data_IF_159474270089
#
_entry.id   IF_159474270089
#
_cell.length_a   1.000
_cell.length_b   1.000
_cell.length_c   1.000
_cell.angle_alpha   90.00
_cell.angle_beta   90.00
_cell.angle_gamma   90.00
#
_symmetry.space_group_name_H-M   'P 1'
#
loop_
_entity.id
_entity.type
_entity.pdbx_description
1 polymer ?
#
# COMPACT_ATOMS: atom_id res chain seq x y z
N UNK A 1 -28.63 -16.43 16.11
CA UNK A 1 -29.56 -15.17 16.96
C UNK A 1 -28.54 -14.57 17.73
N UNK A 2 -27.62 -13.03 17.66
CA UNK A 2 -27.13 -12.99 18.27
C UNK A 2 -27.62 -12.28 19.69
N UNK A 3 -26.89 -12.25 20.53
CA UNK A 3 -27.90 -11.75 21.90
C UNK A 3 -27.14 -10.54 22.48
N UNK A 4 -28.43 -9.68 22.36
CA UNK A 4 -28.63 -8.38 22.81
C UNK A 4 -27.77 -8.10 24.08
N UNK A 5 -26.59 -7.35 23.85
CA UNK A 5 -25.21 -7.23 25.24
C UNK A 5 -26.34 -5.98 25.87
N UNK A 6 -26.11 -5.64 26.82
CA UNK A 6 -27.06 -4.56 28.08
C UNK A 6 -26.15 -3.15 27.53
N UNK A 7 -26.68 -2.32 27.30
CA UNK A 7 -26.33 -0.92 27.24
C UNK A 7 -25.15 -0.16 28.31
N UNK A 8 -23.83 -0.36 28.54
CA UNK A 8 -23.60 -0.16 29.59
C UNK A 8 -23.25 1.55 29.71
N UNK A 9 -23.75 1.92 31.24
CA UNK A 9 -23.97 3.65 31.07
C UNK A 9 -23.28 3.91 32.25
N UNK A 10 -22.73 5.36 31.85
CA UNK A 10 -21.66 5.95 32.50
C UNK A 10 -22.06 5.61 34.45
N UNK A 11 -23.14 5.62 34.89
CA UNK A 11 -23.78 5.90 36.22
C UNK A 11 -23.13 3.88 36.74
N UNK A 12 -23.54 3.34 35.48
CA UNK A 12 -23.36 1.86 36.01
C UNK A 12 -22.02 1.74 36.11
N UNK A 13 -21.00 2.16 35.43
CA UNK A 13 -19.21 1.88 35.82
C UNK A 13 -18.78 2.80 36.80
N UNK A 14 -19.36 3.87 36.97
CA UNK A 14 -19.01 5.01 38.20
C UNK A 14 -19.54 3.91 39.51
N UNK A 15 -20.74 3.34 39.50
CA UNK A 15 -21.06 2.56 40.86
C UNK A 15 -20.50 1.79 40.85
N UNK A 16 -19.77 0.49 40.16
CA UNK A 16 -18.87 -0.32 39.93
C UNK A 16 -17.60 0.56 40.58
N UNK A 17 -16.75 1.35 40.25
CA UNK A 17 -15.77 1.32 40.27
C UNK A 17 -15.50 2.21 41.49
N UNK A 18 -16.45 2.91 42.27
CA UNK A 18 -16.57 3.58 44.01
C UNK A 18 -16.90 2.84 44.84
N UNK A 19 -17.50 1.28 44.11
CA UNK A 19 -17.42 0.19 44.80
C UNK A 19 -16.47 -1.01 45.28
N UNK A 20 -15.49 -0.71 44.35
CA UNK A 20 -14.13 -1.31 44.21
C UNK A 20 -13.07 -0.58 44.75
N UNK A 21 -13.66 0.69 45.60
CA UNK A 21 -13.09 1.42 46.67
C UNK A 21 -11.91 2.43 45.90
N UNK A 22 -12.30 2.99 44.56
CA UNK A 22 -11.91 4.22 43.48
C UNK A 22 -11.77 5.62 44.33
N UNK A 23 -11.44 6.40 44.08
CA UNK A 23 -11.76 8.09 44.73
C UNK A 23 -12.69 7.86 43.62
N UNK A 24 -13.95 9.04 44.13
CA UNK A 24 -14.70 9.34 43.33
C UNK A 24 -14.73 10.10 41.91
N UNK A 25 -13.60 11.14 42.35
CA UNK A 25 -13.34 11.88 41.07
C UNK A 25 -12.41 11.32 39.74
N UNK A 26 -11.98 9.92 40.61
CA UNK A 26 -10.41 9.93 39.46
C UNK A 26 -11.52 8.68 38.79
N UNK A 27 -12.65 7.81 39.69
CA UNK A 27 -13.96 6.96 39.20
C UNK A 27 -15.22 7.64 38.15
N UNK A 28 -14.86 8.88 38.35
CA UNK A 28 -16.19 9.39 37.28
C UNK A 28 -15.19 9.99 36.06
N UNK A 29 -13.92 10.32 36.39
CA UNK A 29 -13.20 10.16 34.99
C UNK A 29 -13.24 9.55 34.09
N UNK A 30 -12.59 8.17 34.71
CA UNK A 30 -12.29 6.78 33.89
C UNK A 30 -14.07 6.30 33.55
N UNK A 31 -14.90 6.41 34.58
CA UNK A 31 -16.47 6.37 33.47
C UNK A 31 -16.62 6.94 32.68
N UNK A 32 -16.37 8.02 32.46
CA UNK A 32 -16.42 9.49 31.26
C UNK A 32 -16.18 8.40 30.04
N UNK A 33 -14.35 8.40 30.41
CA UNK A 33 -13.70 7.51 29.29
C UNK A 33 -14.32 6.47 28.72
N UNK A 34 -14.48 5.53 29.71
CA UNK A 34 -15.43 4.30 29.28
C UNK A 34 -16.52 4.59 28.67
N UNK A 35 -17.47 5.16 29.02
CA UNK A 35 -18.76 5.76 28.46
C UNK A 35 -18.47 6.27 26.36
N UNK A 36 -17.57 6.96 26.72
CA UNK A 36 -17.34 7.57 25.38
C UNK A 36 -16.47 7.13 24.54
N UNK A 37 -15.72 5.55 24.91
CA UNK A 37 -14.69 5.45 24.17
C UNK A 37 -13.77 5.75 23.55
N UNK A 38 -13.47 6.62 25.01
CA UNK A 38 -11.95 7.52 24.05
C UNK A 38 -10.91 6.59 24.11
N UNK A 39 -10.30 5.74 24.90
CA UNK A 39 -9.70 4.73 24.65
C UNK A 39 -9.82 4.10 23.73
N UNK A 40 -10.68 3.59 23.02
CA UNK A 40 -11.02 3.06 22.07
C UNK A 40 -10.74 3.41 20.77
N UNK A 41 -11.17 4.92 20.87
CA UNK A 41 -11.11 6.06 19.69
C UNK A 41 -9.02 5.46 19.42
N UNK A 42 -8.81 6.07 20.63
CA UNK A 42 -6.99 6.54 19.92
C UNK A 42 -6.63 5.30 20.06
N UNK A 43 -7.08 4.13 20.08
CA UNK A 43 -6.60 2.48 19.44
C UNK A 43 -6.48 2.37 18.03
N UNK A 44 -8.17 2.80 17.51
CA UNK A 44 -8.47 2.65 16.00
C UNK A 44 -7.63 3.87 15.15
N UNK A 45 -7.80 5.23 15.98
CA UNK A 45 -6.60 6.34 15.17
C UNK A 45 -5.30 5.59 15.11
N UNK A 46 -5.06 4.90 15.66
CA UNK A 46 -3.29 4.55 15.96
C UNK A 46 -3.30 3.31 15.22
N UNK A 47 -4.08 2.74 14.66
CA UNK A 47 -4.19 1.68 14.22
C UNK A 47 -4.48 1.84 12.54
N UNK A 48 -5.21 2.78 12.31
CA UNK A 48 -5.88 3.52 11.21
C UNK A 48 -4.64 4.50 10.95
N UNK A 49 -3.64 4.94 11.41
CA UNK A 49 -2.34 5.64 11.00
C UNK A 49 -1.48 4.31 10.96
N UNK A 50 -1.40 3.91 11.17
CA UNK A 50 -0.04 2.47 10.76
C UNK A 50 -0.58 1.71 10.02
N UNK A 51 -1.73 1.54 9.69
CA UNK A 51 -2.46 0.99 8.36
C UNK A 51 -2.00 2.05 7.01
N UNK A 52 -2.53 3.11 7.22
CA UNK A 52 -2.55 4.58 6.25
C UNK A 52 -0.83 4.29 5.57
N UNK A 53 0.29 4.50 6.32
CA UNK A 53 1.41 4.47 6.34
C UNK A 53 1.79 2.91 5.44
N UNK A 54 1.10 2.02 5.78
CA UNK A 54 1.80 0.57 5.59
C UNK A 54 1.64 0.60 4.16
N UNK A 55 -0.07 1.36 3.96
CA UNK A 55 -0.33 1.39 2.26
C UNK A 55 0.28 1.92 1.71
N UNK A 56 1.07 3.29 2.20
CA UNK A 56 1.51 4.05 1.53
C UNK A 56 2.65 3.28 0.97
N UNK A 57 3.64 3.38 1.96
CA UNK A 57 4.42 2.06 1.59
C UNK A 57 4.48 1.03 0.59
N UNK A 58 3.63 0.30 0.63
CA UNK A 58 3.30 -0.43 -0.68
C UNK A 58 3.12 0.22 -2.17
N UNK A 59 2.06 0.70 -1.92
CA UNK A 59 2.07 1.82 -3.01
C UNK A 59 3.14 2.31 -4.23
N UNK A 60 4.22 2.98 -2.97
CA UNK A 60 5.49 2.94 -3.36
C UNK A 60 6.20 2.25 -3.88
N UNK A 61 6.27 0.99 -3.25
CA UNK A 61 7.12 -0.09 -3.77
C UNK A 61 6.41 -1.45 -4.91
N UNK A 62 5.31 -0.98 -4.93
CA UNK A 62 4.27 -1.38 -6.41
C UNK A 62 5.09 -0.32 -7.74
N UNK A 63 4.81 0.73 -7.58
CA UNK A 63 5.11 2.02 -8.39
C UNK A 63 6.75 1.75 -8.78
N UNK A 64 7.76 1.59 -8.00
CA UNK A 64 9.07 1.17 -7.90
C UNK A 64 9.67 0.19 -9.01
N UNK A 65 8.55 -1.58 -8.55
CA UNK A 65 9.07 -2.11 -9.45
C UNK A 65 8.24 -2.13 -10.90
N UNK A 66 7.22 -1.02 -11.00
CA UNK A 66 6.41 -1.07 -11.65
C UNK A 66 7.42 -0.07 -13.07
N UNK A 67 8.06 0.32 -12.64
CA UNK A 67 8.87 1.73 -13.44
C UNK A 67 10.18 1.14 -13.63
N UNK A 68 10.96 -0.05 -12.71
CA UNK A 68 11.81 -0.91 -13.42
C UNK A 68 11.38 -1.93 -13.89
N UNK A 69 10.25 -2.54 -14.24
CA UNK A 69 9.71 -3.41 -15.31
C UNK A 69 9.49 -2.50 -16.22
N UNK A 70 9.27 -1.55 -16.57
CA UNK A 70 9.19 -0.43 -17.56
C UNK A 70 10.64 -0.54 -18.36
N UNK A 71 11.44 0.48 -17.37
CA UNK A 71 12.48 0.41 -18.01
C UNK A 71 13.60 -0.74 -18.67
N UNK A 72 13.19 -2.00 -17.90
CA UNK A 72 13.87 -3.12 -18.50
C UNK A 72 13.13 -3.33 -20.03
N UNK A 73 12.10 -3.17 -20.04
CA UNK A 73 10.95 -3.90 -21.58
C UNK A 73 11.84 -2.64 -22.47
N UNK A 74 11.80 -1.09 -21.69
CA UNK A 74 12.30 -0.45 -23.28
C UNK A 74 13.57 -0.58 -24.05
N UNK A 75 14.35 -1.34 -22.55
CA UNK A 75 15.90 -1.33 -22.70
C UNK A 75 16.00 -2.49 -23.97
N UNK A 76 15.11 -3.53 -23.30
CA UNK A 76 14.80 -4.87 -24.42
C UNK A 76 14.48 -4.06 -25.56
N UNK A 77 13.35 -3.79 -26.04
CA UNK A 77 13.11 -3.27 -27.37
C UNK A 77 14.02 -2.47 -28.09
N UNK A 78 14.69 -1.90 -27.47
CA UNK A 78 16.12 -1.37 -28.46
C UNK A 78 17.14 -2.21 -28.38
N UNK A 79 17.16 -3.02 -27.56
CA UNK A 79 18.16 -3.44 -28.35
C UNK A 79 17.58 -5.15 -29.57
N UNK A 80 15.77 -4.89 -29.70
CA UNK A 80 15.94 -5.66 -30.55
C UNK A 80 15.78 -4.99 -31.89
N UNK A 81 15.42 -3.19 -31.64
CA UNK A 81 15.73 -2.85 -32.98
C UNK A 81 16.86 -2.52 -33.49
N UNK A 82 17.61 -2.02 -32.41
CA UNK A 82 19.48 -2.11 -32.88
C UNK A 82 20.16 -3.35 -33.57
N UNK A 83 19.31 -4.73 -33.89
CA UNK A 83 19.45 -6.02 -34.30
C UNK A 83 18.60 -6.23 -35.49
N UNK A 84 17.22 -5.86 -35.72
CA UNK A 84 16.64 -5.28 -36.58
C UNK A 84 17.62 -4.61 -37.89
N UNK A 85 17.95 -3.64 -37.43
CA UNK A 85 18.72 -2.35 -38.03
C UNK A 85 19.66 -3.31 -38.56
N UNK A 86 20.83 -3.99 -37.64
CA UNK A 86 21.67 -4.67 -38.35
C UNK A 86 21.52 -5.52 -39.09
N UNK A 87 20.54 -6.77 -38.61
CA UNK A 87 19.86 -7.39 -40.08
C UNK A 87 19.79 -6.46 -41.30
N UNK A 88 18.99 -5.88 -41.40
CA UNK A 88 18.70 -5.10 -42.56
C UNK A 88 19.51 -4.57 -43.34
N UNK A 89 20.53 -3.41 -42.77
CA UNK A 89 21.92 -3.69 -43.11
C UNK A 89 22.62 -4.04 -43.52
N UNK A 90 22.68 -5.61 -43.41
CA UNK A 90 23.53 -6.93 -43.82
C UNK A 90 22.76 -7.31 -45.21
N UNK A 91 21.63 -7.76 -45.03
CA UNK A 91 20.88 -7.98 -46.06
C UNK A 91 21.10 -7.04 -47.43
N UNK A 92 20.62 -5.87 -47.00
CA UNK A 92 20.70 -4.67 -48.02
C UNK A 92 22.38 -4.40 -49.09
N UNK A 93 23.19 -4.49 -48.13
CA UNK A 93 24.45 -4.79 -48.34
C UNK A 93 25.14 -6.12 -49.59
N UNK A 94 24.03 -7.11 -48.83
CA UNK A 94 24.26 -8.58 -49.77
C UNK A 94 23.56 -8.40 -51.33
N UNK A 95 22.61 -7.71 -50.86
CA UNK A 95 21.63 -7.31 -52.43
C UNK A 95 22.41 -6.63 -53.10
N UNK A 96 22.99 -5.18 -52.78
CA UNK A 96 23.75 -4.41 -53.45
C UNK A 96 24.86 -5.38 -54.51
N UNK A 97 25.27 -6.18 -53.37
CA UNK A 97 26.81 -6.93 -54.12
C UNK A 97 26.53 -7.86 -54.79
N UNK A 98 25.17 -8.50 -55.05
CA UNK A 98 24.33 -8.75 -56.06
C UNK A 98 24.45 -8.30 -57.05
N UNK A 99 23.79 -6.91 -57.21
CA UNK A 99 23.49 -7.23 -58.43
C UNK A 99 24.40 -5.96 -59.29
N UNK A 100 25.58 -5.66 -58.00
CA UNK A 100 26.74 -5.04 -58.92
C UNK A 100 27.83 -6.67 -59.85
N UNK A 101 27.31 -7.83 -58.78
CA UNK A 101 27.76 -8.62 -59.86
C UNK A 101 27.20 -8.94 -60.72
N UNK A 102 26.16 -8.44 -60.94
CA UNK A 102 24.72 -9.30 -62.72
C UNK A 102 25.45 -7.80 -63.53
N UNK A 103 25.76 -6.48 -63.16
CA UNK A 103 25.98 -5.53 -63.34
C UNK A 103 27.43 -5.61 -64.30
N UNK A 104 28.03 -6.58 -64.60
CA UNK A 104 29.56 -6.63 -64.49
C UNK A 104 29.62 -8.19 -66.04
#
# INVERSE_FOLDING_TARGET
>A
MALHQPIITHQMVLAELIKAGINRDIADDLAYRYYKNELTFKDLEYLKENFDIKLKHLEEKIFDTKEDLINRMDSKFNELDNKIDNVENNLNNKIDNKFNDLDN
#
